data_IF_006342801010
#
_entry.id   IF_006342801010
#
_cell.length_a   1.000
_cell.length_b   1.000
_cell.length_c   1.000
_cell.angle_alpha   90.00
_cell.angle_beta   90.00
_cell.angle_gamma   90.00
#
_symmetry.space_group_name_H-M   'P 1'
#
loop_
_entity.id
_entity.type
_entity.pdbx_description
1 polymer ?
#
# COMPACT_ATOMS: atom_id res chain seq x y z
N UNK A 1 14.79 7.27 7.80
CA UNK A 1 13.19 7.27 7.88
C UNK A 1 13.72 6.24 6.87
N UNK A 2 12.99 4.73 6.93
CA UNK A 2 12.90 3.80 6.00
C UNK A 2 11.56 4.02 4.91
N UNK A 3 12.35 3.99 3.93
CA UNK A 3 10.98 4.71 2.85
C UNK A 3 10.11 3.40 2.39
N UNK A 4 8.67 3.30 2.30
CA UNK A 4 8.03 2.34 2.10
C UNK A 4 8.92 1.91 0.82
N UNK A 5 9.16 -0.08 0.77
CA UNK A 5 9.54 -0.37 -0.47
C UNK A 5 8.45 -0.83 -0.74
N UNK A 6 7.89 -0.82 -1.85
CA UNK A 6 7.04 -1.24 -3.12
C UNK A 6 6.88 -3.13 -2.95
N UNK A 7 6.05 -4.01 -2.03
CA UNK A 7 5.85 -5.29 -2.63
C UNK A 7 6.34 -6.12 -4.21
N UNK A 8 6.51 -7.25 -4.45
CA UNK A 8 6.50 -7.64 -5.54
C UNK A 8 5.77 -7.31 -6.35
N UNK A 9 4.06 -7.72 -5.71
CA UNK A 9 3.06 -7.55 -6.37
C UNK A 9 2.63 -6.26 -6.74
N UNK A 10 2.77 -5.09 -5.91
CA UNK A 10 2.60 -3.82 -5.99
C UNK A 10 3.71 -3.60 -7.77
N UNK A 11 5.16 -3.98 -7.36
CA UNK A 11 5.76 -3.82 -8.44
C UNK A 11 4.92 -4.21 -9.63
N UNK A 12 4.82 -5.40 -9.96
CA UNK A 12 4.53 -6.21 -11.00
C UNK A 12 3.05 -5.03 -11.71
N UNK A 13 2.52 -4.52 -10.84
CA UNK A 13 1.14 -3.90 -11.40
C UNK A 13 1.58 -2.38 -11.84
N UNK A 14 2.84 -1.73 -11.13
CA UNK A 14 3.13 -0.57 -12.20
C UNK A 14 3.93 -0.80 -12.83
N UNK A 15 4.67 -2.06 -13.28
CA UNK A 15 5.50 -2.12 -14.57
C UNK A 15 4.26 -2.88 -15.12
N UNK A 16 3.22 -3.38 -15.38
CA UNK A 16 1.61 -3.36 -16.67
C UNK A 16 1.49 -2.14 -16.74
N UNK A 17 1.28 -0.87 -15.26
CA UNK A 17 0.49 0.25 -15.95
C UNK A 17 1.40 0.87 -16.59
N UNK A 18 3.25 0.63 -17.19
CA UNK A 18 3.82 1.26 -17.15
C UNK A 18 3.99 0.76 -18.66
N UNK A 19 3.72 -0.46 -18.98
CA UNK A 19 3.54 -0.79 -20.48
C UNK A 19 2.48 -0.29 -21.05
N UNK A 20 1.40 -0.24 -20.27
CA UNK A 20 0.22 0.04 -21.36
C UNK A 20 0.29 1.72 -21.25
N UNK A 21 1.19 2.30 -20.62
CA UNK A 21 1.45 3.81 -21.02
C UNK A 21 2.29 3.97 -22.16
N UNK A 22 3.70 3.43 -22.06
CA UNK A 22 4.50 3.48 -23.34
C UNK A 22 3.34 2.56 -24.38
N UNK A 23 2.59 1.38 -24.83
CA UNK A 23 2.22 1.09 -25.82
C UNK A 23 1.15 2.21 -26.17
N UNK A 24 0.35 3.33 -25.05
CA UNK A 24 -0.21 4.00 -25.79
C UNK A 24 0.51 5.39 -26.66
N UNK A 25 1.86 5.30 -26.20
CA UNK A 25 2.75 6.52 -26.91
C UNK A 25 3.02 7.90 -25.65
N UNK A 26 2.26 7.34 -24.35
CA UNK A 26 2.78 8.61 -23.64
C UNK A 26 3.99 8.42 -23.24
N UNK A 27 4.88 10.07 -23.08
CA UNK A 27 5.79 10.30 -22.60
C UNK A 27 5.93 9.62 -20.80
N UNK A 28 7.27 9.51 -20.79
CA UNK A 28 7.85 9.24 -19.63
C UNK A 28 7.77 10.03 -18.47
N UNK A 29 7.36 10.22 -17.35
CA UNK A 29 7.54 11.51 -16.04
C UNK A 29 9.26 11.42 -16.04
N UNK A 30 9.54 12.83 -15.74
CA UNK A 30 11.23 12.18 -15.10
C UNK A 30 11.01 11.70 -14.44
N UNK A 31 10.69 11.71 -13.19
CA UNK A 31 10.67 10.56 -12.02
C UNK A 31 10.92 8.90 -12.10
N UNK A 32 10.23 8.37 -13.04
CA UNK A 32 9.93 7.48 -14.03
C UNK A 32 11.22 6.93 -14.92
N UNK A 33 11.60 7.66 -15.60
CA UNK A 33 12.72 8.12 -16.72
C UNK A 33 13.93 7.97 -15.87
N UNK A 34 14.19 8.64 -14.58
CA UNK A 34 15.12 8.84 -13.52
C UNK A 34 15.25 7.23 -12.86
N UNK A 35 14.03 7.08 -12.46
CA UNK A 35 13.92 5.55 -11.27
C UNK A 35 14.29 4.58 -12.53
N UNK A 36 14.36 4.31 -14.07
CA UNK A 36 14.24 3.30 -14.93
C UNK A 36 15.76 3.23 -15.38
N UNK A 37 16.20 4.36 -15.07
CA UNK A 37 17.85 4.74 -15.50
C UNK A 37 18.74 4.18 -14.36
N UNK A 38 18.43 4.44 -13.31
CA UNK A 38 19.31 4.13 -12.10
C UNK A 38 19.49 2.48 -12.04
N UNK A 39 18.10 2.20 -12.05
CA UNK A 39 17.83 0.38 -12.27
C UNK A 39 18.59 -0.18 -13.12
N UNK A 40 19.06 0.44 -14.48
CA UNK A 40 19.65 -0.03 -15.78
C UNK A 40 20.86 0.22 -15.57
N UNK A 41 21.55 1.04 -14.69
CA UNK A 41 23.04 0.99 -14.29
C UNK A 41 23.37 0.08 -13.04
N UNK A 42 22.23 -0.07 -12.19
CA UNK A 42 22.71 -1.15 -11.11
C UNK A 42 23.05 -2.64 -12.04
N UNK A 43 21.93 -3.10 -12.96
CA UNK A 43 21.71 -4.11 -13.58
C UNK A 43 23.37 -4.55 -14.66
N UNK A 44 23.96 -2.81 -14.69
CA UNK A 44 24.90 -3.13 -15.86
C UNK A 44 26.09 -3.37 -15.14
N UNK A 45 25.94 -2.94 -13.89
CA UNK A 45 26.86 -3.23 -12.63
C UNK A 45 26.84 -4.60 -12.12
N UNK A 46 26.51 -5.33 -12.57
CA UNK A 46 26.13 -6.69 -12.15
C UNK A 46 25.30 -7.01 -11.51
N UNK A 47 24.30 -6.56 -10.94
CA UNK A 47 22.60 -6.36 -10.06
C UNK A 47 21.63 -7.64 -10.47
N UNK A 48 21.41 -7.99 -9.80
CA UNK A 48 19.98 -8.97 -10.60
C UNK A 48 19.00 -8.00 -10.78
N UNK A 49 18.56 -8.05 -11.64
CA UNK A 49 17.16 -7.26 -12.20
C UNK A 49 15.71 -7.65 -11.23
N UNK A 50 15.76 -8.79 -10.42
CA UNK A 50 14.52 -9.04 -9.83
C UNK A 50 14.77 -8.28 -8.53
N UNK A 51 16.09 -8.06 -8.14
CA UNK A 51 16.43 -7.38 -6.53
C UNK A 51 16.02 -5.85 -6.51
N UNK A 52 17.10 -4.90 -8.48
CA UNK A 52 16.75 -3.82 -8.49
C UNK A 52 15.55 -3.48 -8.92
N UNK A 53 14.49 -3.94 -9.50
CA UNK A 53 13.66 -3.57 -9.47
C UNK A 53 12.34 -4.08 -8.33
N UNK A 54 12.77 -4.50 -7.30
CA UNK A 54 11.96 -5.21 -6.19
C UNK A 54 10.81 -6.03 -6.61
N UNK A 55 11.16 -6.85 -7.87
CA UNK A 55 10.60 -8.55 -8.13
C UNK A 55 10.74 -9.26 -7.08
N UNK A 56 11.56 -9.73 -6.54
CA UNK A 56 12.18 -10.52 -5.29
C UNK A 56 12.06 -9.65 -4.23
N UNK A 57 11.84 -9.83 -2.81
CA UNK A 57 11.92 -9.92 -1.22
C UNK A 57 13.48 -9.81 -1.43
N UNK A 58 14.54 -8.53 -1.14
CA UNK A 58 15.43 -7.74 -0.76
C UNK A 58 16.03 -9.19 0.55
N UNK A 59 17.26 -9.10 0.87
CA UNK A 59 17.92 -9.25 2.33
C UNK A 59 17.00 -8.67 3.40
N UNK A 60 16.70 -8.90 4.33
CA UNK A 60 15.77 -8.94 5.57
C UNK A 60 13.90 -8.25 4.90
N UNK A 61 13.66 -8.54 3.78
CA UNK A 61 12.32 -8.38 4.00
C UNK A 61 11.53 -10.17 4.10
N UNK A 62 10.30 -9.66 4.54
CA UNK A 62 9.92 -11.33 5.05
C UNK A 62 7.98 -10.85 4.15
N UNK A 63 8.06 -12.04 3.59
CA UNK A 63 6.38 -11.89 3.63
C UNK A 63 4.91 -11.65 5.00
N UNK A 64 5.70 -11.97 6.06
CA UNK A 64 4.69 -11.86 7.15
C UNK A 64 4.74 -10.12 7.72
N UNK A 65 6.36 -9.78 7.53
CA UNK A 65 6.48 -8.01 7.37
C UNK A 65 5.89 -7.05 6.71
N UNK A 66 5.44 -7.56 4.96
CA UNK A 66 4.58 -7.42 4.49
C UNK A 66 3.49 -7.13 4.97
N UNK A 67 2.75 -8.58 5.18
CA UNK A 67 1.38 -8.78 5.65
C UNK A 67 1.13 -7.83 6.55
N UNK A 68 2.08 -7.73 7.72
CA UNK A 68 1.72 -6.57 8.82
C UNK A 68 1.33 -4.80 8.47
N UNK A 69 2.40 -4.99 7.50
CA UNK A 69 2.58 -3.44 6.82
C UNK A 69 0.67 -3.44 6.25
N UNK A 70 0.82 -4.43 5.41
CA UNK A 70 -0.49 -4.04 4.49
C UNK A 70 -1.81 -4.04 5.24
N UNK A 71 -1.95 -5.05 6.35
CA UNK A 71 -3.21 -4.91 7.88
C UNK A 71 -2.94 -3.54 8.43
N UNK A 72 -2.44 -3.25 8.69
CA UNK A 72 -1.82 -1.81 9.00
C UNK A 72 -2.09 -0.48 8.23
N UNK A 73 -1.88 -0.98 7.17
CA UNK A 73 -2.28 0.17 6.31
C UNK A 73 -4.26 0.13 5.68
N UNK A 74 -4.67 -1.09 5.99
CA UNK A 74 -6.27 -1.05 5.90
C UNK A 74 -6.42 -0.15 6.74
N UNK A 75 -6.21 -1.00 8.80
CA UNK A 75 -6.51 -0.24 9.80
C UNK A 75 -6.78 1.64 9.70
N UNK A 76 -5.27 2.21 9.19
CA UNK A 76 -5.08 3.47 9.03
C UNK A 76 -5.98 4.31 7.66
N UNK A 77 -5.82 3.52 7.09
CA UNK A 77 -6.73 4.35 5.86
C UNK A 77 -8.55 4.23 6.54
N UNK A 78 -9.17 2.87 7.30
CA UNK A 78 -10.33 2.68 8.31
C UNK A 78 -10.24 4.23 8.90
N UNK A 79 -9.49 4.41 9.74
CA UNK A 79 -9.33 5.87 11.08
C UNK A 79 -9.55 6.62 10.12
N UNK A 80 -8.79 7.30 8.78
CA UNK A 80 -8.51 8.34 8.26
C UNK A 80 -10.14 8.51 7.42
N UNK A 81 -10.98 7.43 7.20
CA UNK A 81 -12.41 7.43 7.04
C UNK A 81 -13.00 7.80 8.19
N UNK A 82 -13.19 7.37 8.94
CA UNK A 82 -14.04 7.64 10.18
C UNK A 82 -13.59 9.32 10.73
N UNK A 83 -12.82 9.81 10.21
CA UNK A 83 -12.09 11.26 10.58
C UNK A 83 -12.86 12.35 9.39
N UNK A 84 -12.60 11.66 8.85
CA UNK A 84 -13.58 12.18 7.03
C UNK A 84 -15.09 12.86 7.88
N UNK A 85 -15.64 14.04 7.13
CA UNK A 85 -16.86 14.42 7.44
C UNK A 85 -17.43 14.01 6.01
N UNK A 86 -18.44 13.78 6.33
CA UNK A 86 -19.90 12.97 5.47
C UNK A 86 -19.82 14.40 4.04
N UNK A 87 -19.05 14.26 3.72
CA UNK A 87 -19.33 15.52 1.76
C UNK A 87 -17.92 16.20 1.72
N UNK A 88 -16.93 15.62 2.48
CA UNK A 88 -15.60 16.35 2.03
C UNK A 88 -14.99 15.28 0.85
N UNK A 89 -15.91 14.91 -0.21
CA UNK A 89 -15.62 14.41 -1.56
C UNK A 89 -14.97 12.68 -1.58
N UNK A 90 -14.80 12.09 0.16
CA UNK A 90 -14.77 10.68 -0.22
C UNK A 90 -15.72 9.71 -0.14
N UNK A 91 -15.90 8.19 -0.80
CA UNK A 91 -16.48 7.20 -1.21
C UNK A 91 -16.82 6.58 0.15
N UNK A 92 -17.77 7.52 1.55
CA UNK A 92 -17.71 6.57 2.73
C UNK A 92 -18.63 7.68 3.38
N UNK A 93 -19.44 7.15 4.33
CA UNK A 93 -19.76 7.74 5.35
C UNK A 93 -19.18 8.28 6.72
N UNK A 94 -18.26 9.25 6.53
CA UNK A 94 -17.40 9.85 7.36
C UNK A 94 -17.52 9.96 8.75
N UNK A 95 -17.65 9.62 9.65
CA UNK A 95 -18.59 10.08 10.77
C UNK A 95 -17.97 11.61 11.69
N UNK A 96 -16.81 12.14 11.11
CA UNK A 96 -15.94 13.60 11.65
C UNK A 96 -15.59 13.26 12.92
N UNK A 97 -14.94 12.20 13.28
CA UNK A 97 -14.57 11.71 14.50
C UNK A 97 -13.37 12.20 14.65
N UNK A 98 -13.04 12.38 15.84
CA UNK A 98 -11.86 12.68 16.45
C UNK A 98 -11.07 11.84 16.82
N UNK A 99 -9.50 11.92 16.03
CA UNK A 99 -8.70 10.69 15.96
C UNK A 99 -8.71 9.42 17.33
N UNK A 100 -9.12 10.18 18.48
CA UNK A 100 -8.79 8.82 19.82
C UNK A 100 -10.25 7.84 19.72
N UNK A 101 -11.76 8.74 19.33
CA UNK A 101 -12.53 7.71 19.00
C UNK A 101 -12.45 6.95 17.94
N UNK A 102 -11.80 7.50 16.36
CA UNK A 102 -11.23 6.69 15.38
C UNK A 102 -10.84 5.55 15.26
N UNK A 103 -9.69 5.65 16.47
CA UNK A 103 -8.96 4.74 17.00
C UNK A 103 -9.33 3.81 17.70
N UNK A 104 -10.41 4.12 18.71
CA UNK A 104 -10.88 3.07 19.56
C UNK A 104 -12.02 2.28 18.68
N UNK A 105 -12.57 2.95 17.81
CA UNK A 105 -13.50 2.12 16.84
C UNK A 105 -13.20 1.25 15.76
N UNK A 106 -11.34 1.66 15.24
CA UNK A 106 -10.98 0.63 14.11
C UNK A 106 -10.56 -0.49 15.42
N UNK A 107 -10.33 -0.54 16.55
CA UNK A 107 -8.82 -1.39 17.48
C UNK A 107 -9.94 -2.79 17.46
N UNK A 108 -11.35 -3.04 17.13
CA UNK A 108 -11.56 -4.30 16.76
C UNK A 108 -11.44 -4.97 15.83
N UNK A 109 -11.18 -4.27 14.64
CA UNK A 109 -10.98 -4.36 12.96
C UNK A 109 -9.24 -4.64 12.91
N UNK A 110 -8.30 -4.16 13.79
CA UNK A 110 -7.04 -4.80 14.09
C UNK A 110 -6.73 -5.91 14.54
N UNK A 111 -7.63 -5.94 15.54
CA UNK A 111 -7.43 -6.80 16.57
C UNK A 111 -7.96 -8.73 15.60
N UNK A 112 -9.04 -8.00 14.53
CA UNK A 112 -9.07 -9.26 13.83
C UNK A 112 -8.38 -9.13 12.95
N UNK A 113 -7.43 -8.69 12.00
CA UNK A 113 -7.05 -8.45 11.31
C UNK A 113 -5.76 -9.37 11.60
N UNK A 114 -5.31 -8.64 12.71
CA UNK A 114 -4.36 -10.11 13.47
C UNK A 114 -4.58 -11.28 14.12
N UNK A 115 -5.77 -11.67 14.31
CA UNK A 115 -6.07 -12.76 14.88
C UNK A 115 -6.01 -12.95 16.08
N UNK A 116 -5.93 -12.12 16.90
CA UNK A 116 -6.08 -11.67 18.53
C UNK A 116 -7.20 -10.69 18.93
N UNK A 117 -8.48 -11.69 18.72
CA UNK A 117 -9.45 -10.90 18.68
C UNK A 117 -9.72 -10.74 20.56
N UNK A 118 -9.19 -11.96 21.16
CA UNK A 118 -9.27 -11.84 22.68
C UNK A 118 -8.11 -11.37 23.59
N UNK A 119 -7.40 -10.17 22.83
CA UNK A 119 -6.46 -9.70 23.25
C UNK A 119 -6.23 -8.20 23.75
N UNK A 120 -5.60 -7.34 24.34
CA UNK A 120 -5.19 -6.01 24.55
C UNK A 120 -4.15 -5.86 23.67
N UNK A 121 -3.70 -7.02 22.68
CA UNK A 121 -2.68 -6.18 21.49
C UNK A 121 -3.95 -5.39 20.82
N UNK A 122 -2.99 -4.83 20.19
CA UNK A 122 -3.81 -3.71 18.75
C UNK A 122 -4.71 -2.60 19.60
N UNK A 123 -4.71 -1.91 20.99
CA UNK A 123 -5.78 -1.30 21.38
C UNK A 123 -5.46 0.34 20.89
N UNK A 124 -6.50 0.82 21.03
CA UNK A 124 -6.67 2.11 20.95
C UNK A 124 -5.13 2.91 21.25
N UNK A 125 -4.48 3.07 22.61
CA UNK A 125 -3.34 3.03 22.68
C UNK A 125 -1.83 2.47 21.72
N UNK A 126 -1.82 1.77 21.49
CA UNK A 126 -1.01 1.24 20.78
C UNK A 126 -1.11 1.81 19.28
N UNK A 127 -2.12 1.81 18.66
CA UNK A 127 -2.64 2.34 17.23
C UNK A 127 -2.37 3.48 17.61
N UNK A 128 -2.23 4.13 18.58
CA UNK A 128 -1.84 6.02 18.93
C UNK A 128 -0.92 6.08 18.35
N UNK A 129 0.24 5.04 18.98
CA UNK A 129 1.41 5.38 18.70
C UNK A 129 2.19 4.76 17.88
N UNK A 130 1.64 3.86 16.39
CA UNK A 130 1.93 3.45 15.50
C UNK A 130 1.46 4.60 14.46
N UNK A 131 0.27 5.46 14.88
CA UNK A 131 -0.57 6.60 14.11
C UNK A 131 0.55 7.74 14.13
N UNK A 132 1.38 7.88 14.97
CA UNK A 132 2.34 8.72 15.24
C UNK A 132 3.65 8.48 14.60
N UNK A 133 3.97 7.27 14.63
CA UNK A 133 5.16 7.01 13.97
C UNK A 133 5.20 6.68 12.32
N UNK A 134 6.93 8.18 11.89
CA UNK A 134 6.54 8.08 10.97
C UNK A 134 6.81 7.54 9.28
N UNK A 135 6.74 6.30 9.77
CA UNK A 135 7.00 5.48 8.95
C UNK A 135 5.76 4.44 8.39
N UNK A 136 4.62 4.92 9.08
CA UNK A 136 3.43 4.67 8.56
C UNK A 136 2.72 6.08 8.19
N UNK A 137 3.54 6.99 7.94
CA UNK A 137 2.20 8.34 7.32
C UNK A 137 1.95 8.23 6.08
N UNK A 138 2.46 7.59 5.43
CA UNK A 138 1.60 7.18 3.58
C UNK A 138 0.44 6.67 3.65
N UNK A 139 0.09 5.60 5.23
CA UNK A 139 -0.62 4.98 4.83
C UNK A 139 -2.17 5.76 5.75
N UNK A 140 -1.89 6.84 6.15
CA UNK A 140 -3.17 7.80 6.48
C UNK A 140 -4.01 8.67 5.99
N UNK A 141 -4.23 8.05 4.60
CA UNK A 141 -5.41 7.99 3.94
C UNK A 141 -6.59 7.70 3.95
N UNK A 142 -7.93 8.03 3.13
CA UNK A 142 -9.13 7.20 3.43
C UNK A 142 -9.07 6.21 2.51
N UNK A 143 -8.40 7.34 1.21
CA UNK A 143 -8.90 6.11 0.14
C UNK A 143 -7.16 5.88 -0.38
N UNK A 144 -7.29 4.13 -0.81
CA UNK A 144 -5.96 3.69 -0.99
C UNK A 144 -6.15 3.03 -2.59
N UNK A 145 -4.90 3.30 -3.45
CA UNK A 145 -5.20 2.64 -5.07
C UNK A 145 -3.84 1.63 -5.07
N UNK A 146 -4.18 0.87 -5.80
CA UNK A 146 -3.06 -0.27 -6.21
C UNK A 146 -2.02 0.37 -6.37
N UNK A 147 -1.49 1.20 -6.59
CA UNK A 147 0.17 2.09 -6.31
C UNK A 147 0.54 2.50 -5.31
N UNK A 148 0.02 2.67 -4.20
CA UNK A 148 -0.10 3.38 -3.16
C UNK A 148 0.84 1.90 -2.40
N UNK A 149 2.19 2.38 -1.35
CA UNK A 149 3.08 1.28 -1.10
C UNK A 149 2.54 0.83 0.15
N UNK A 150 2.70 -0.51 0.22
CA UNK A 150 1.68 -1.29 1.44
C UNK A 150 0.13 -1.59 1.21
N UNK A 151 -0.61 -1.27 -0.23
CA UNK A 151 -1.71 -1.49 -0.66
C UNK A 151 -2.21 -2.56 -0.43
N UNK A 152 -3.33 -2.77 0.60
CA UNK A 152 -4.33 -4.49 -0.11
C UNK A 152 -5.24 -4.00 -1.19
N UNK A 153 -5.36 -3.11 -2.04
CA UNK A 153 -6.11 -2.85 -2.98
C UNK A 153 -5.73 -4.09 -4.15
N UNK A 154 -6.17 -4.97 -5.10
CA UNK A 154 -5.56 -5.82 -5.63
C UNK A 154 -6.09 -4.66 -6.99
N UNK A 155 -4.88 -4.59 -8.31
CA UNK A 155 -5.09 -4.29 -9.44
C UNK A 155 -6.15 -4.38 -10.30
N UNK A 156 -6.82 -4.52 -10.57
CA UNK A 156 -8.16 -4.58 -11.49
C UNK A 156 -7.93 -3.81 -12.60
N UNK A 157 -7.16 -4.60 -13.83
CA UNK A 157 -7.25 -4.05 -14.71
C UNK A 157 -8.66 -3.85 -15.71
N UNK A 158 -9.32 -2.72 -15.93
CA UNK A 158 -10.67 -2.34 -15.97
C UNK A 158 -10.64 -2.62 -17.55
N UNK A 159 -9.43 -2.39 -18.60
CA UNK A 159 -9.24 -2.55 -19.70
C UNK A 159 -8.17 -3.91 -20.48
N UNK A 160 -8.46 -5.04 -19.56
CA UNK A 160 -7.89 -6.30 -20.27
C UNK A 160 -9.36 -6.65 -20.42
N UNK A 161 -9.25 -7.20 -21.88
CA UNK A 161 -10.15 -8.07 -22.34
C UNK A 161 -9.62 -9.84 -22.20
N UNK A 162 -9.01 -10.02 -20.58
CA UNK A 162 -8.79 -11.08 -20.03
C UNK A 162 -9.96 -10.90 -18.63
N UNK A 163 -10.92 -12.06 -19.12
CA UNK A 163 -11.95 -12.62 -18.56
C UNK A 163 -11.61 -13.28 -17.07
N UNK A 164 -12.48 -13.01 -16.01
CA UNK A 164 -11.82 -13.80 -14.92
C UNK A 164 -11.93 -15.00 -15.19
N UNK A 165 -12.05 -15.53 -15.85
CA UNK A 165 -12.36 -17.04 -16.10
C UNK A 165 -11.10 -17.90 -16.25
N UNK A 166 -10.05 -17.00 -16.88
CA UNK A 166 -8.38 -17.17 -17.60
C UNK A 166 -7.86 -17.70 -16.14
N UNK A 167 -8.07 -17.37 -15.04
CA UNK A 167 -7.20 -18.00 -13.73
C UNK A 167 -7.33 -18.95 -12.87
N UNK A 168 -8.34 -19.68 -13.22
CA UNK A 168 -8.33 -21.19 -12.30
C UNK A 168 -7.24 -22.29 -12.85
#
# INVERSE_FOLDING_TARGET
MRKPIPTPQEQQIRFLYLAMHLKAGKPLTKELADYLADGFLRISAGESADVVFHLKRGPGQSEDDELRRQKISVVFAHVAELMCLAGDGYPGSGDGLSLDKALEKAAPLARRLFGVEDSDQYDALYLRKLWYDPSYAHMRTPVRTPFDPDSPVPFINLNSDLKYDDLR
#
